data_IF_179508335175
#
_entry.id   IF_179508335175
#
_cell.length_a   1.000
_cell.length_b   1.000
_cell.length_c   1.000
_cell.angle_alpha   90.00
_cell.angle_beta   90.00
_cell.angle_gamma   90.00
#
_symmetry.space_group_name_H-M   'P 1'
#
loop_
_entity.id
_entity.type
_entity.pdbx_description
1 polymer ?
#
# COMPACT_ATOMS: atom_id res chain seq x y z
N UNK A 1 -28.34 24.50 -4.71
CA UNK A 1 -27.34 25.04 -5.52
C UNK A 1 -26.62 23.51 -6.45
N UNK A 2 -26.23 23.56 -7.43
CA UNK A 2 -25.78 22.17 -7.79
C UNK A 2 -24.70 21.72 -7.14
N UNK A 3 -24.81 20.45 -6.69
CA UNK A 3 -23.47 19.80 -6.02
C UNK A 3 -22.57 19.32 -7.41
N UNK A 4 -21.60 19.79 -6.78
CA UNK A 4 -20.03 19.36 -7.48
C UNK A 4 -19.19 18.11 -6.87
N UNK A 5 -18.88 17.27 -7.53
CA UNK A 5 -18.14 16.08 -7.25
C UNK A 5 -16.71 16.99 -6.99
N UNK A 6 -15.74 15.93 -6.14
CA UNK A 6 -14.44 15.75 -5.89
C UNK A 6 -13.94 14.51 -6.36
N UNK A 7 -12.56 14.00 -7.10
CA UNK A 7 -12.15 13.21 -7.25
C UNK A 7 -11.25 13.07 -6.26
N UNK A 8 -10.86 11.52 -6.30
CA UNK A 8 -9.67 10.74 -5.02
C UNK A 8 -8.17 11.55 -4.88
N UNK A 9 -8.16 11.78 -5.97
CA UNK A 9 -6.86 12.82 -5.92
C UNK A 9 -6.95 14.13 -5.29
N UNK A 10 -8.49 15.21 -5.32
CA UNK A 10 -8.54 15.94 -5.00
C UNK A 10 -8.83 16.16 -3.53
N UNK A 11 -9.79 15.03 -3.15
CA UNK A 11 -9.89 14.83 -1.83
C UNK A 11 -8.44 14.59 -0.76
N UNK A 12 -7.45 13.88 -1.35
CA UNK A 12 -6.26 13.21 -1.23
C UNK A 12 -5.24 14.48 -0.78
N UNK A 13 -5.35 15.31 -2.29
CA UNK A 13 -4.60 16.77 -2.18
C UNK A 13 -5.10 17.64 -0.66
N UNK A 14 -6.13 17.76 -0.22
CA UNK A 14 -6.90 18.79 0.72
C UNK A 14 -6.41 17.80 2.23
N UNK A 15 -6.14 16.52 2.02
CA UNK A 15 -5.67 15.50 3.73
C UNK A 15 -3.99 15.64 3.39
N UNK A 16 -3.29 15.74 2.55
CA UNK A 16 -2.15 16.27 2.08
C UNK A 16 -1.66 17.61 2.62
N UNK A 17 -2.35 18.51 2.06
CA UNK A 17 -1.76 19.99 2.29
C UNK A 17 -2.33 20.27 3.37
N UNK A 18 -2.77 19.13 4.43
CA UNK A 18 -3.22 19.59 5.62
C UNK A 18 -4.63 20.41 5.75
N UNK A 19 -5.21 20.51 4.90
CA UNK A 19 -6.95 21.26 4.61
C UNK A 19 -7.70 20.38 5.96
N UNK A 20 -8.53 21.23 6.02
CA UNK A 20 -9.54 20.61 7.27
C UNK A 20 -10.55 19.85 6.15
N UNK A 21 -10.60 18.84 6.46
CA UNK A 21 -11.87 17.94 5.35
C UNK A 21 -12.80 16.90 6.65
N UNK A 22 -14.04 17.65 6.53
CA UNK A 22 -15.16 16.82 6.89
C UNK A 22 -15.66 15.76 5.97
N UNK A 23 -15.85 14.68 6.45
CA UNK A 23 -16.72 13.61 5.48
C UNK A 23 -17.80 13.48 6.23
N UNK A 24 -18.89 13.34 5.61
CA UNK A 24 -20.17 12.57 5.93
C UNK A 24 -20.88 11.02 5.22
N UNK A 25 -19.70 10.31 5.99
CA UNK A 25 -20.22 8.23 5.67
C UNK A 25 -21.06 8.26 6.11
N UNK A 26 -22.00 7.86 4.47
CA UNK A 26 -23.20 7.40 4.27
C UNK A 26 -23.72 6.09 4.02
N UNK A 27 -22.25 5.16 4.07
CA UNK A 27 -22.27 3.75 4.32
C UNK A 27 -22.60 3.84 5.51
N UNK A 28 -23.16 1.81 5.97
CA UNK A 28 -23.76 1.46 6.97
C UNK A 28 -22.60 1.46 7.89
N UNK A 29 -22.38 1.37 9.00
CA UNK A 29 -21.87 1.07 10.48
C UNK A 29 -20.94 0.44 10.56
N UNK A 30 -21.23 -1.34 9.77
CA UNK A 30 -19.93 -1.69 9.49
C UNK A 30 -19.21 -1.71 9.13
N UNK A 31 -19.67 -1.00 7.56
CA UNK A 31 -18.41 -0.54 6.27
C UNK A 31 -17.61 0.58 7.10
N UNK A 32 -18.46 1.82 7.44
CA UNK A 32 -17.72 2.73 8.00
C UNK A 32 -16.48 2.30 8.82
N UNK A 33 -17.09 1.66 10.14
CA UNK A 33 -16.27 0.89 11.50
C UNK A 33 -14.66 0.22 10.55
N UNK A 34 -14.98 -0.76 10.00
CA UNK A 34 -14.07 -1.62 9.11
C UNK A 34 -13.21 -0.65 8.44
N UNK A 35 -13.66 0.51 7.62
CA UNK A 35 -12.67 1.01 7.00
C UNK A 35 -13.29 2.57 6.86
N UNK A 36 -12.35 3.69 6.75
CA UNK A 36 -12.60 5.03 6.03
C UNK A 36 -11.43 5.82 5.52
N UNK A 37 -11.84 6.73 5.27
CA UNK A 37 -10.97 7.55 4.55
C UNK A 37 -9.77 8.27 5.35
N UNK A 38 -8.94 8.38 5.96
CA UNK A 38 -8.11 8.62 7.07
C UNK A 38 -7.06 10.16 6.85
N UNK A 39 -6.93 10.77 7.75
CA UNK A 39 -5.51 11.47 7.34
C UNK A 39 -5.80 12.71 8.98
N UNK A 40 -4.79 13.31 9.07
CA UNK A 40 -4.52 13.89 10.39
C UNK A 40 -5.91 15.23 10.75
N UNK A 41 -6.15 15.43 9.65
CA UNK A 41 -7.09 16.75 9.32
C UNK A 41 -8.73 16.47 8.89
N UNK A 42 -8.32 15.16 9.03
CA UNK A 42 -9.96 14.45 8.51
C UNK A 42 -10.84 14.13 9.77
N UNK A 43 -12.11 14.68 9.79
CA UNK A 43 -12.99 14.72 10.76
C UNK A 43 -14.53 13.63 10.06
N UNK A 44 -14.85 13.34 10.93
CA UNK A 44 -15.97 12.03 10.50
C UNK A 44 -17.63 12.51 10.97
N UNK A 45 -18.61 12.18 10.67
CA UNK A 45 -19.79 11.84 10.99
C UNK A 45 -20.29 10.76 9.98
N UNK A 46 -20.84 9.10 10.60
CA UNK A 46 -21.45 8.37 10.27
C UNK A 46 -22.84 8.45 10.56
N UNK A 47 -23.93 8.43 9.15
CA UNK A 47 -25.46 8.28 9.35
C UNK A 47 -25.46 7.87 7.96
N UNK A 48 -26.14 6.47 7.97
CA UNK A 48 -26.35 5.90 7.45
C UNK A 48 -27.47 6.39 5.94
N UNK A 49 -27.14 5.43 4.87
CA UNK A 49 -28.22 6.33 3.70
C UNK A 49 -29.72 6.57 4.08
N UNK A 50 -29.90 5.09 4.66
CA UNK A 50 -31.57 4.68 5.51
C UNK A 50 -32.10 6.01 6.03
N UNK A 51 -31.52 6.79 6.51
CA UNK A 51 -31.82 7.67 7.58
C UNK A 51 -32.18 8.53 7.48
N UNK A 52 -31.69 9.11 5.84
CA UNK A 52 -32.28 10.26 5.20
C UNK A 52 -33.18 10.10 4.07
N UNK A 53 -33.80 8.93 3.55
CA UNK A 53 -34.82 8.68 3.48
C UNK A 53 -36.06 9.53 3.46
N UNK A 54 -36.73 9.56 4.51
CA UNK A 54 -37.64 10.85 5.47
C UNK A 54 -37.49 11.61 5.11
N UNK A 55 -35.61 12.15 5.16
CA UNK A 55 -35.56 13.69 5.03
C UNK A 55 -34.52 14.20 6.30
N UNK A 56 -33.89 14.94 5.81
CA UNK A 56 -32.31 15.61 6.25
C UNK A 56 -33.17 15.77 7.66
N UNK A 57 -33.70 16.40 7.95
CA UNK A 57 -34.20 17.52 8.71
C UNK A 57 -33.69 16.65 10.33
N UNK A 58 -33.59 15.83 10.80
CA UNK A 58 -33.06 15.18 12.25
C UNK A 58 -31.83 14.84 12.05
N UNK A 59 -31.17 15.15 11.21
CA UNK A 59 -29.22 14.84 11.19
C UNK A 59 -29.22 16.57 10.89
N UNK A 60 -29.76 17.73 10.63
CA UNK A 60 -29.02 18.93 10.41
C UNK A 60 -27.76 19.29 11.54
N UNK A 61 -28.17 18.98 12.60
CA UNK A 61 -27.69 19.40 13.93
C UNK A 61 -26.45 18.88 14.36
N UNK A 62 -25.99 17.71 13.64
CA UNK A 62 -25.17 16.49 13.91
C UNK A 62 -23.95 16.99 12.75
N UNK A 63 -24.38 18.21 12.00
CA UNK A 63 -23.68 18.61 10.57
C UNK A 63 -22.83 20.06 10.69
N UNK A 64 -21.82 20.14 10.18
CA UNK A 64 -20.97 21.50 10.44
C UNK A 64 -21.84 22.21 9.75
N UNK A 65 -22.20 23.60 9.83
CA UNK A 65 -22.51 24.77 8.98
C UNK A 65 -21.69 25.42 8.40
N UNK A 66 -20.67 25.56 9.11
CA UNK A 66 -19.62 26.77 8.56
C UNK A 66 -18.50 26.17 7.61
N UNK A 67 -18.79 24.63 7.57
CA UNK A 67 -17.44 24.03 6.04
C UNK A 67 -18.38 22.94 5.35
N UNK A 68 -17.03 23.12 4.33
CA UNK A 68 -17.63 22.07 3.50
C UNK A 68 -18.35 21.00 3.55
N UNK A 69 -18.94 19.60 3.37
CA UNK A 69 -19.44 18.84 3.73
C UNK A 69 -18.74 17.59 2.34
N UNK A 70 -18.04 16.90 2.60
CA UNK A 70 -17.66 15.93 2.01
C UNK A 70 -18.60 14.56 1.95
N UNK A 71 -19.99 13.95 0.93
CA UNK A 71 -20.47 12.82 0.79
C UNK A 71 -19.90 11.49 1.00
N UNK A 72 -19.50 10.51 1.25
CA UNK A 72 -18.89 9.52 0.71
C UNK A 72 -19.94 8.51 0.89
N UNK A 73 -20.11 7.72 0.17
CA UNK A 73 -20.13 6.18 0.33
C UNK A 73 -19.53 5.20 -1.23
N UNK A 74 -20.19 4.01 -0.81
CA UNK A 74 -19.61 2.71 -1.71
C UNK A 74 -19.26 2.99 -3.30
N UNK A 75 -19.99 3.43 -3.90
CA UNK A 75 -20.21 4.22 -5.26
C UNK A 75 -20.31 4.90 -6.02
N UNK A 76 -20.83 6.00 -5.15
CA UNK A 76 -21.63 7.56 -5.17
C UNK A 76 -23.39 7.81 -4.99
N UNK A 77 -23.71 6.77 -5.71
CA UNK A 77 -25.13 7.40 -5.54
C UNK A 77 -26.10 7.54 -4.81
N UNK A 78 -26.22 7.19 -3.62
CA UNK A 78 -26.64 7.34 -2.56
C UNK A 78 -26.09 8.76 -1.81
N UNK A 79 -24.29 8.55 -2.50
CA UNK A 79 -23.86 10.57 -1.67
C UNK A 79 -24.06 11.83 -2.46
N UNK A 80 -24.56 11.14 -3.54
CA UNK A 80 -25.18 12.13 -4.20
C UNK A 80 -26.37 12.62 -4.02
N UNK A 81 -27.04 11.60 -3.96
CA UNK A 81 -28.78 11.84 -3.64
C UNK A 81 -28.62 12.74 -1.87
N UNK A 82 -27.64 12.38 -0.57
CA UNK A 82 -27.78 12.75 0.66
C UNK A 82 -26.68 14.47 0.16
N UNK A 83 -26.20 14.30 -0.63
CA UNK A 83 -25.12 15.89 -0.79
C UNK A 83 -26.12 16.65 -1.40
N UNK A 84 -27.13 16.17 -2.48
CA UNK A 84 -28.11 17.03 -2.93
C UNK A 84 -29.18 17.63 -1.94
N UNK A 85 -29.73 16.83 -0.82
CA UNK A 85 -30.64 16.94 -0.30
C UNK A 85 -30.00 18.17 0.95
N UNK A 86 -28.84 18.17 0.87
CA UNK A 86 -28.23 18.71 2.18
C UNK A 86 -27.82 20.08 1.40
N UNK A 87 -27.62 20.37 0.07
CA UNK A 87 -27.32 21.54 -0.93
C UNK A 87 -28.73 21.97 -0.62
N UNK A 88 -29.56 21.77 -0.73
CA UNK A 88 -31.24 22.42 -0.81
C UNK A 88 -31.57 22.77 0.52
N UNK A 89 -30.74 22.62 1.62
CA UNK A 89 -30.84 22.80 3.23
C UNK A 89 -29.94 24.42 3.15
N UNK A 90 -28.84 24.52 2.25
CA UNK A 90 -27.77 25.48 2.56
C UNK A 90 -26.81 25.06 2.87
N UNK A 91 -26.34 23.12 3.40
CA UNK A 91 -25.02 23.33 3.33
C UNK A 91 -24.05 23.41 1.75
N UNK A 92 -22.71 23.80 1.95
CA UNK A 92 -21.86 23.61 1.01
C UNK A 92 -21.19 22.13 0.87
N UNK A 93 -22.03 21.43 -0.12
CA UNK A 93 -21.53 19.71 -0.07
C UNK A 93 -21.11 19.55 -1.44
N UNK A 94 -20.32 18.41 -1.19
CA UNK A 94 -19.29 17.89 -2.27
C UNK A 94 -20.11 15.76 -2.32
N UNK A 95 -19.82 15.42 -3.54
CA UNK A 95 -19.76 14.28 -3.36
C UNK A 95 -18.28 13.50 -3.50
N UNK A 96 -18.01 11.87 -2.99
CA UNK A 96 -16.38 11.20 -4.05
C UNK A 96 -16.58 11.17 -5.19
N UNK A 97 -16.11 11.30 -6.55
CA UNK A 97 -16.57 11.01 -7.71
C UNK A 97 -16.13 9.26 -7.58
N UNK A 98 -16.53 8.42 -7.91
CA UNK A 98 -17.06 7.11 -7.75
C UNK A 98 -16.87 6.49 -6.51
N UNK A 99 -17.10 7.52 -5.22
CA UNK A 99 -17.35 6.97 -4.26
C UNK A 99 -15.78 6.13 -3.29
N UNK A 100 -16.30 5.15 -2.46
CA UNK A 100 -14.88 4.85 -2.07
C UNK A 100 -14.54 3.77 -2.53
N UNK A 101 -14.85 2.96 -3.61
CA UNK A 101 -14.60 2.44 -4.72
C UNK A 101 -13.47 3.06 -5.40
N UNK A 102 -13.10 4.32 -6.21
CA UNK A 102 -12.30 5.07 -6.84
C UNK A 102 -11.12 5.28 -5.72
N UNK A 103 -11.74 5.60 -4.12
CA UNK A 103 -10.88 5.91 -2.96
C UNK A 103 -9.88 4.69 -3.06
N UNK A 104 -10.36 3.43 -2.86
CA UNK A 104 -9.69 2.19 -3.11
C UNK A 104 -8.60 1.88 -4.08
N UNK A 105 -8.90 2.57 -5.00
CA UNK A 105 -7.53 2.09 -6.24
C UNK A 105 -7.00 3.36 -6.32
N UNK A 106 -7.19 4.92 -5.79
CA UNK A 106 -6.21 6.01 -5.73
C UNK A 106 -4.77 5.62 -5.58
N UNK A 107 -3.74 5.60 -6.69
CA UNK A 107 -2.77 5.89 -6.48
C UNK A 107 -1.55 7.45 -6.54
N UNK A 108 -1.78 7.52 -5.53
CA UNK A 108 -1.18 9.00 -4.98
C UNK A 108 0.48 8.94 -5.63
N UNK A 109 1.41 9.71 -6.59
CA UNK A 109 3.01 9.58 -6.99
C UNK A 109 3.27 10.23 -6.38
N UNK A 110 4.50 9.53 -5.90
CA UNK A 110 5.41 11.00 -5.41
C UNK A 110 6.47 10.86 -5.50
N UNK A 111 7.52 11.87 -6.05
CA UNK A 111 8.93 12.02 -6.36
C UNK A 111 9.60 12.03 -5.64
N UNK A 112 10.29 10.78 -4.39
CA UNK A 112 11.14 11.53 -3.61
C UNK A 112 12.25 11.36 -3.25
N UNK A 113 13.07 10.86 -4.21
CA UNK A 113 14.86 10.88 -4.18
C UNK A 113 14.98 11.13 -5.83
N UNK A 114 15.95 11.80 -5.99
CA UNK A 114 16.74 12.02 -7.68
C UNK A 114 18.02 12.09 -7.17
N UNK A 115 19.43 11.47 -7.58
CA UNK A 115 20.25 11.87 -7.64
C UNK A 115 21.34 11.61 -8.91
N UNK A 116 22.39 11.58 -9.23
CA UNK A 116 22.76 12.03 -10.49
C UNK A 116 22.83 10.27 -11.44
N UNK A 117 22.38 9.73 -10.10
CA UNK A 117 22.17 7.86 -10.93
C UNK A 117 21.15 7.55 -11.27
N UNK A 118 20.02 8.37 -10.35
CA UNK A 118 18.65 7.59 -10.62
C UNK A 118 17.47 8.69 -9.88
N UNK A 119 16.10 8.27 -10.28
CA UNK A 119 15.03 8.56 -9.87
C UNK A 119 14.28 7.92 -9.27
N UNK A 120 13.53 8.56 -7.72
CA UNK A 120 12.77 7.52 -7.82
C UNK A 120 11.07 8.12 -7.08
N UNK A 121 10.31 7.34 -7.44
CA UNK A 121 8.67 7.28 -7.07
C UNK A 121 8.12 6.39 -6.42
N UNK A 122 7.60 7.12 -5.48
CA UNK A 122 6.39 5.74 -4.64
C UNK A 122 5.09 6.40 -4.97
N UNK A 123 4.49 5.24 -4.89
CA UNK A 123 3.03 4.90 -5.19
C UNK A 123 2.73 4.20 -4.34
N UNK A 124 1.66 5.42 -3.48
CA UNK A 124 0.78 5.29 -2.53
C UNK A 124 -0.54 4.85 -2.42
N UNK A 125 -0.96 3.69 -2.73
CA UNK A 125 -2.52 3.06 -2.61
C UNK A 125 -3.27 3.78 -1.67
N UNK A 126 -3.55 4.51 -1.45
CA UNK A 126 -4.43 5.61 -0.22
C UNK A 126 -5.32 4.43 0.71
N UNK A 127 -6.27 4.15 -0.54
CA UNK A 127 -7.30 3.39 0.49
C UNK A 127 -6.87 2.08 0.88
N UNK A 128 -6.06 1.64 0.60
CA UNK A 128 -5.53 -0.13 0.80
C UNK A 128 -4.15 -0.47 1.83
N UNK A 129 -2.97 1.03 1.83
CA UNK A 129 -2.08 0.92 2.46
C UNK A 129 -1.14 0.25 1.80
N UNK A 130 -1.00 0.16 0.53
CA UNK A 130 -0.16 -0.42 -0.44
C UNK A 130 1.02 0.54 -1.02
N UNK A 131 2.07 0.11 -0.99
CA UNK A 131 3.29 0.62 -1.62
C UNK A 131 4.07 0.14 -2.73
N UNK A 132 4.55 0.78 -3.78
CA UNK A 132 4.88 0.37 -4.80
C UNK A 132 5.98 1.57 -5.20
N UNK A 133 6.94 1.22 -6.36
CA UNK A 133 7.57 1.73 -5.94
C UNK A 133 8.30 1.84 -7.79
N UNK A 134 8.87 2.83 -8.52
CA UNK A 134 10.04 2.93 -10.04
C UNK A 134 10.65 3.92 -9.64
N UNK A 135 12.04 2.83 -10.07
CA UNK A 135 13.34 3.58 -10.22
C UNK A 135 13.85 3.83 -11.37
N UNK A 136 14.26 4.62 -11.72
CA UNK A 136 14.55 5.48 -13.29
C UNK A 136 16.06 5.66 -13.20
N UNK A 137 16.43 5.23 -13.71
CA UNK A 137 18.17 5.40 -14.58
C UNK A 137 18.46 5.57 -15.89
N UNK A 138 19.13 6.55 -16.42
CA UNK A 138 19.20 6.72 -17.87
C UNK A 138 17.91 6.47 -18.71
N UNK A 139 17.56 5.90 -19.65
CA UNK A 139 16.82 5.36 -20.55
C UNK A 139 15.33 3.94 -19.64
N UNK A 140 15.91 3.77 -18.48
CA UNK A 140 15.21 2.47 -18.48
C UNK A 140 14.47 2.72 -16.93
N UNK A 141 13.53 1.70 -16.71
CA UNK A 141 13.03 1.95 -15.43
C UNK A 141 12.63 0.70 -15.12
N UNK A 142 13.03 0.33 -13.76
CA UNK A 142 12.26 -0.54 -12.83
C UNK A 142 11.15 -0.01 -12.00
N UNK A 143 10.26 -1.02 -11.95
CA UNK A 143 8.80 -0.83 -10.86
C UNK A 143 9.05 -1.88 -10.06
N UNK A 144 8.96 -1.77 -8.71
CA UNK A 144 8.56 -2.75 -7.49
C UNK A 144 7.57 -3.12 -7.15
N UNK A 145 6.74 -4.05 -6.99
CA UNK A 145 5.63 -4.15 -6.31
C UNK A 145 4.58 -3.83 -6.41
N UNK A 146 4.42 -3.41 -8.19
CA UNK A 146 2.93 -2.72 -9.12
C UNK A 146 1.92 -3.22 -9.08
N UNK A 147 1.36 -2.76 -8.16
CA UNK A 147 -0.48 -2.59 -8.01
C UNK A 147 -0.96 -2.99 -9.49
N UNK A 148 -2.31 -3.54 -9.76
CA UNK A 148 -3.03 -4.13 -10.77
C UNK A 148 -3.02 -2.48 -11.82
N UNK A 149 -2.94 -1.24 -11.02
CA UNK A 149 -3.39 -0.28 -12.10
C UNK A 149 -2.28 0.10 -12.59
N UNK A 150 -2.04 -0.91 -14.02
CA UNK A 150 -0.37 -0.73 -14.78
C UNK A 150 -0.55 0.84 -15.23
N UNK A 151 -1.71 1.44 -15.91
CA UNK A 151 -1.63 2.65 -16.46
C UNK A 151 -0.87 3.62 -15.07
N UNK A 152 -1.57 3.78 -13.94
CA UNK A 152 -0.33 4.79 -13.56
C UNK A 152 1.39 4.78 -13.54
N UNK A 153 1.74 3.92 -14.01
CA UNK A 153 3.15 3.53 -13.86
C UNK A 153 3.66 3.76 -15.58
N UNK A 154 2.96 3.26 -16.22
CA UNK A 154 2.95 4.22 -17.98
C UNK A 154 2.77 5.19 -18.15
N UNK A 155 1.93 6.11 -17.40
CA UNK A 155 1.87 7.37 -17.43
C UNK A 155 3.27 8.24 -16.70
N UNK A 156 3.33 7.41 -15.90
CA UNK A 156 4.83 8.11 -14.88
C UNK A 156 6.43 8.41 -15.85
N UNK A 157 6.53 6.86 -16.67
CA UNK A 157 7.35 6.58 -17.30
C UNK A 157 7.53 7.12 -18.98
N UNK A 158 6.05 7.21 -19.11
CA UNK A 158 5.84 8.60 -20.21
C UNK A 158 6.44 9.72 -20.29
N UNK A 159 5.84 10.45 -19.31
CA UNK A 159 6.13 11.87 -18.48
C UNK A 159 7.71 11.89 -18.45
N UNK A 160 7.84 10.40 -18.07
CA UNK A 160 9.78 10.93 -17.82
C UNK A 160 11.21 10.52 -19.25
N UNK A 161 9.95 10.29 -19.60
CA UNK A 161 10.83 9.72 -20.88
C UNK A 161 11.59 8.42 -21.60
N UNK A 162 11.07 7.30 -20.58
CA UNK A 162 11.44 6.27 -20.18
C UNK A 162 11.05 4.87 -20.31
N UNK A 163 11.13 3.84 -20.74
CA UNK A 163 10.78 2.37 -21.41
C UNK A 163 11.15 1.55 -19.40
N UNK A 164 10.05 1.03 -19.06
CA UNK A 164 9.90 0.14 -18.15
C UNK A 164 10.37 -1.05 -18.73
N UNK A 165 11.26 -1.76 -18.07
CA UNK A 165 12.57 -2.61 -18.86
C UNK A 165 12.24 -4.05 -17.66
N UNK A 166 12.18 -3.33 -16.70
CA UNK A 166 12.31 -4.55 -15.29
C UNK A 166 11.14 -4.53 -14.51
N UNK A 167 10.30 -5.58 -13.59
CA UNK A 167 9.70 -5.64 -13.10
C UNK A 167 10.01 -6.53 -12.08
N UNK A 168 9.96 -6.33 -10.43
CA UNK A 168 10.02 -7.06 -9.14
C UNK A 168 8.74 -7.13 -8.52
N UNK A 169 8.45 -8.09 -8.13
CA UNK A 169 7.52 -8.52 -7.02
C UNK A 169 8.44 -8.85 -5.65
N UNK A 170 8.17 -8.08 -4.45
CA UNK A 170 9.38 -8.90 -3.28
C UNK A 170 8.68 -9.77 -2.74
N UNK A 171 7.04 -10.18 -2.94
CA UNK A 171 7.03 -11.22 -2.41
C UNK A 171 5.26 -11.66 -3.11
N UNK A 172 4.45 -12.71 -3.32
CA UNK A 172 3.10 -13.06 -3.39
C UNK A 172 2.53 -12.33 -2.78
N UNK A 173 2.14 -10.96 -2.93
CA UNK A 173 0.67 -10.28 -2.63
C UNK A 173 -0.39 -11.16 -1.85
N UNK A 174 -1.27 -10.63 -1.07
CA UNK A 174 -2.24 -11.77 -0.49
C UNK A 174 -3.39 -10.57 -0.28
N UNK A 175 -2.87 -8.90 -0.15
CA UNK A 175 -4.37 -8.40 -0.37
C UNK A 175 -4.41 -7.77 -1.40
N UNK A 176 -3.52 -7.57 -2.39
CA UNK A 176 -3.99 -6.95 -3.73
C UNK A 176 -3.07 -7.75 -4.96
N UNK A 177 -3.94 -7.94 -6.16
CA UNK A 177 -3.91 -8.47 -7.36
C UNK A 177 -2.53 -7.69 -7.69
N UNK A 178 -0.84 -8.26 -7.77
CA UNK A 178 -0.34 -8.04 -8.72
C UNK A 178 -0.59 -7.12 -10.02
N UNK A 179 0.31 -6.36 -10.53
CA UNK A 179 -0.12 -5.93 -11.96
C UNK A 179 1.57 -5.98 -12.16
N UNK A 180 2.43 -6.67 -11.70
CA UNK A 180 3.31 -7.27 -12.78
C UNK A 180 3.67 -7.86 -13.99
N UNK A 181 2.63 -9.08 -13.97
CA UNK A 181 2.28 -9.33 -15.25
C UNK A 181 1.92 -8.77 -16.54
N UNK A 182 0.89 -8.03 -16.04
CA UNK A 182 0.04 -7.07 -16.90
C UNK A 182 0.84 -6.00 -17.41
N UNK A 183 1.48 -5.18 -16.66
CA UNK A 183 2.93 -4.61 -17.23
C UNK A 183 3.85 -5.32 -18.00
N UNK A 184 3.94 -6.27 -17.43
CA UNK A 184 5.15 -6.82 -18.23
C UNK A 184 4.57 -7.35 -19.77
N UNK A 185 3.11 -7.48 -20.09
CA UNK A 185 2.90 -7.65 -21.09
C UNK A 185 2.70 -6.64 -21.71
N UNK A 186 2.19 -5.73 -21.53
CA UNK A 186 2.32 -4.23 -22.52
C UNK A 186 3.48 -3.66 -22.41
N UNK A 187 4.19 -3.86 -21.86
CA UNK A 187 5.81 -2.99 -22.23
C UNK A 187 6.82 -3.88 -22.46
N UNK A 188 6.64 -5.11 -22.56
CA UNK A 188 7.82 -6.51 -23.01
C UNK A 188 8.98 -6.26 -21.76
N UNK A 189 8.64 -5.53 -20.40
CA UNK A 189 9.73 -5.69 -19.42
C UNK A 189 9.67 -7.18 -18.89
N UNK A 190 11.24 -7.54 -18.36
CA UNK A 190 11.28 -8.82 -17.65
C UNK A 190 10.51 -8.75 -16.42
N UNK A 191 9.65 -9.63 -16.13
CA UNK A 191 8.85 -9.69 -14.64
C UNK A 191 9.83 -10.69 -13.97
N UNK A 192 10.20 -10.21 -12.77
CA UNK A 192 11.20 -11.11 -11.77
C UNK A 192 10.12 -11.50 -10.92
N UNK A 193 10.16 -13.11 -9.89
CA UNK A 193 9.55 -13.51 -8.54
C UNK A 193 10.33 -14.59 -8.53
N UNK A 194 10.32 -14.62 -6.91
CA UNK A 194 10.84 -16.45 -6.43
C UNK A 194 10.16 -17.19 -6.46
N UNK A 195 10.47 -18.18 -7.12
CA UNK A 195 10.02 -19.31 -7.63
C UNK A 195 9.00 -20.06 -6.22
N UNK A 196 9.65 -19.65 -4.99
CA UNK A 196 8.72 -20.32 -3.91
C UNK A 196 7.67 -19.91 -3.86
N UNK A 197 7.15 -18.57 -4.18
CA UNK A 197 5.48 -18.02 -4.56
C UNK A 197 4.43 -19.37 -5.02
N UNK A 198 5.04 -20.10 -5.68
CA UNK A 198 4.55 -21.42 -5.90
C UNK A 198 3.16 -20.77 -7.68
N UNK A 199 3.67 -19.97 -8.20
CA UNK A 199 3.04 -19.28 -9.50
C UNK A 199 3.45 -20.14 -10.76
N UNK A 200 2.48 -20.47 -11.34
CA UNK A 200 2.27 -21.71 -12.21
C UNK A 200 2.10 -21.36 -13.62
N UNK A 201 1.26 -19.91 -13.52
CA UNK A 201 0.46 -19.64 -15.22
C UNK A 201 1.08 -18.74 -15.95
N UNK A 202 2.35 -17.83 -15.91
CA UNK A 202 3.01 -16.96 -16.36
C UNK A 202 4.41 -16.77 -16.83
N UNK A 203 4.98 -16.52 -17.92
CA UNK A 203 6.10 -15.94 -17.84
C UNK A 203 7.02 -14.95 -16.96
N UNK A 204 7.95 -15.84 -16.04
CA UNK A 204 8.65 -14.87 -15.23
C UNK A 204 9.98 -15.09 -14.72
N UNK A 205 10.94 -14.65 -15.17
CA UNK A 205 12.48 -15.21 -14.82
C UNK A 205 12.82 -15.05 -13.20
N UNK A 206 13.58 -16.08 -12.61
CA UNK A 206 13.10 -16.29 -11.31
C UNK A 206 14.54 -16.00 -10.82
N UNK A 207 13.90 -14.93 -9.85
CA UNK A 207 14.95 -14.22 -8.96
C UNK A 207 16.18 -15.36 -8.01
N UNK A 208 15.90 -16.55 -7.97
CA UNK A 208 16.97 -17.36 -7.64
C UNK A 208 17.93 -17.44 -8.87
N UNK A 209 17.86 -16.92 -9.89
CA UNK A 209 18.88 -17.15 -10.92
C UNK A 209 19.72 -15.96 -10.87
N UNK A 210 19.54 -15.13 -10.71
CA UNK A 210 19.91 -13.81 -10.13
C UNK A 210 20.08 -12.82 -8.86
N UNK A 211 21.81 -13.18 -8.29
CA UNK A 211 22.13 -12.22 -7.15
C UNK A 211 22.31 -10.94 -7.29
N UNK A 212 22.11 -10.18 -8.48
CA UNK A 212 22.02 -8.80 -8.86
C UNK A 212 21.41 -8.75 -10.32
N UNK A 213 20.69 -7.65 -10.35
CA UNK A 213 20.53 -7.32 -11.77
C UNK A 213 20.43 -5.57 -12.14
N UNK A 214 21.06 -5.87 -13.15
CA UNK A 214 22.13 -4.15 -13.47
C UNK A 214 21.23 -3.93 -14.70
N UNK A 215 21.08 -2.69 -14.47
CA UNK A 215 20.63 -1.70 -15.61
C UNK A 215 21.11 -0.40 -15.60
N UNK A 216 21.72 0.31 -16.70
CA UNK A 216 21.83 1.81 -16.83
C UNK A 216 22.97 1.84 -15.40
N UNK A 217 22.35 3.16 -14.07
CA UNK A 217 23.18 2.97 -13.27
C UNK A 217 22.68 2.69 -12.24
N UNK A 218 22.12 1.17 -12.33
CA UNK A 218 21.37 0.85 -11.14
C UNK A 218 21.88 -0.84 -11.23
N UNK A 219 22.31 -0.93 -9.47
CA UNK A 219 22.69 -2.07 -9.52
C UNK A 219 22.35 -2.76 -8.45
N UNK A 220 20.61 -3.60 -8.70
CA UNK A 220 19.93 -4.08 -7.94
C UNK A 220 20.30 -5.16 -7.10
N UNK A 221 20.82 -5.47 -5.97
CA UNK A 221 21.11 -6.56 -5.47
C UNK A 221 19.89 -7.14 -4.53
N UNK A 222 19.45 -8.29 -4.85
CA UNK A 222 18.72 -9.20 -4.77
C UNK A 222 19.02 -9.99 -3.53
N UNK A 223 18.62 -9.45 -2.08
CA UNK A 223 18.74 -9.55 -0.73
C UNK A 223 17.83 -11.04 -0.62
N UNK A 224 17.99 -11.72 -1.32
CA UNK A 224 17.13 -13.13 -1.40
C UNK A 224 17.97 -13.92 0.18
N UNK A 225 16.25 -13.28 0.76
CA UNK A 225 16.39 -13.60 2.77
C UNK A 225 15.36 -14.62 2.52
N UNK A 226 16.08 -15.81 2.99
CA UNK A 226 14.83 -16.86 3.96
C UNK A 226 14.02 -16.22 4.32
N UNK A 227 13.61 -15.01 4.18
CA UNK A 227 12.53 -14.16 5.13
C UNK A 227 10.98 -14.74 4.93
N UNK A 228 10.82 -15.87 5.10
CA UNK A 228 9.46 -16.37 5.81
C UNK A 228 9.42 -15.18 6.96
N UNK A 229 8.46 -13.88 6.29
CA UNK A 229 7.60 -13.19 7.36
C UNK A 229 6.24 -13.01 7.11
N UNK A 230 5.98 -12.82 5.82
CA UNK A 230 4.94 -12.91 5.23
C UNK A 230 4.69 -14.01 3.98
N UNK A 231 5.54 -14.44 3.42
CA UNK A 231 5.94 -15.79 2.59
C UNK A 231 6.78 -16.37 2.20
N UNK A 232 7.01 -17.69 1.68
CA UNK A 232 8.28 -18.59 1.98
C UNK A 232 9.00 -17.62 0.73
N UNK A 233 8.62 -17.00 -0.07
CA UNK A 233 9.26 -16.26 -0.80
C UNK A 233 9.73 -14.90 -0.81
N UNK A 234 9.19 -14.21 0.17
CA UNK A 234 9.89 -12.98 0.42
C UNK A 234 10.93 -12.90 0.12
N UNK A 235 11.26 -11.92 -0.35
CA UNK A 235 12.98 -11.15 -0.83
C UNK A 235 12.77 -9.51 -0.56
N UNK A 236 13.98 -8.86 0.02
CA UNK A 236 13.61 -7.56 -0.75
C UNK A 236 15.46 -7.27 -1.58
N UNK A 237 14.72 -5.69 -1.94
CA UNK A 237 16.02 -5.11 -2.98
C UNK A 237 16.58 -4.57 -2.56
N UNK A 238 18.27 -4.05 -2.54
CA UNK A 238 19.16 -3.37 -2.45
C UNK A 238 19.65 -2.55 -3.41
N UNK A 239 19.46 -1.49 -3.58
CA UNK A 239 19.73 -0.62 -4.88
C UNK A 239 20.65 0.44 -4.38
N UNK A 240 21.85 0.65 -5.24
CA UNK A 240 22.91 1.26 -5.14
C UNK A 240 23.22 1.41 -3.49
N UNK A 241 23.45 0.07 -2.84
CA UNK A 241 23.45 0.90 -1.21
C UNK A 241 23.04 1.57 -0.46
N UNK A 242 21.86 2.49 -1.43
CA UNK A 242 21.60 3.52 -0.55
C UNK A 242 20.16 3.45 -0.34
N UNK A 243 18.95 2.60 -1.14
CA UNK A 243 17.40 1.86 -1.19
C UNK A 243 17.39 0.97 -0.87
N UNK A 244 16.51 0.75 0.54
CA UNK A 244 16.14 -1.16 0.52
C UNK A 244 14.58 -1.27 0.79
N UNK A 245 14.20 -1.80 -0.62
CA UNK A 245 12.67 -1.86 -1.13
C UNK A 245 12.88 -3.36 0.01
N UNK A 246 12.41 -3.27 1.07
CA UNK A 246 12.13 -4.30 2.37
C UNK A 246 11.08 -5.42 2.08
N UNK A 247 9.94 -4.66 1.06
CA UNK A 247 8.95 -5.58 0.75
C UNK A 247 8.05 -5.46 2.07
N UNK A 248 7.40 -6.93 2.41
CA UNK A 248 6.72 -6.63 3.93
C UNK A 248 7.65 -7.34 5.16
N UNK A 249 8.87 -7.08 5.02
CA UNK A 249 9.95 -7.44 6.01
C UNK A 249 10.35 -6.56 7.52
N UNK A 250 10.11 -5.54 6.68
CA UNK A 250 10.60 -4.26 7.76
C UNK A 250 9.80 -3.05 7.16
N UNK A 251 9.17 -2.45 7.97
CA UNK A 251 7.92 -1.08 8.20
C UNK A 251 9.19 0.00 8.83
N UNK A 252 8.31 1.30 8.26
CA UNK A 252 8.46 2.57 9.43
C UNK A 252 8.50 2.09 10.70
N UNK A 253 7.59 1.18 11.18
CA UNK A 253 7.00 1.41 12.24
C UNK A 253 7.45 0.26 12.76
N UNK A 254 8.10 -0.55 12.51
CA UNK A 254 8.66 -1.92 12.88
C UNK A 254 9.45 -2.93 11.97
N UNK A 255 8.31 -4.43 12.49
CA UNK A 255 9.02 -5.70 11.44
C UNK A 255 7.67 -6.47 11.39
N UNK A 256 7.47 -6.97 10.13
CA UNK A 256 6.76 -7.77 9.68
C UNK A 256 6.47 -9.06 10.76
N UNK A 257 5.15 -9.49 10.01
CA UNK A 257 4.48 -10.52 10.98
C UNK A 257 4.93 -11.89 10.28
N UNK A 258 4.83 -12.91 10.99
CA UNK A 258 5.28 -14.51 10.87
C UNK A 258 4.27 -14.73 10.40
N UNK A 259 2.89 -14.75 10.25
CA UNK A 259 1.25 -15.24 10.37
C UNK A 259 0.72 -15.89 9.48
N UNK A 260 0.95 -15.47 8.25
CA UNK A 260 -0.22 -15.46 7.09
C UNK A 260 0.21 -17.25 6.68
N UNK A 261 1.09 -17.89 7.56
CA UNK A 261 0.94 -19.25 7.88
C UNK A 261 1.64 -20.16 8.77
N UNK A 262 0.58 -21.23 8.75
CA UNK A 262 0.93 -22.24 9.56
C UNK A 262 1.93 -22.40 10.33
N UNK A 263 3.18 -21.25 10.11
CA UNK A 263 4.55 -21.54 10.74
C UNK A 263 5.22 -20.09 11.17
N UNK A 264 4.63 -20.12 12.41
CA UNK A 264 5.08 -18.80 13.02
C UNK A 264 5.93 -18.81 13.40
N UNK A 265 6.56 -19.65 14.46
CA UNK A 265 7.66 -20.13 15.00
C UNK A 265 8.91 -20.10 13.89
N UNK A 266 8.57 -21.00 13.25
CA UNK A 266 9.67 -21.33 11.89
C UNK A 266 10.15 -20.09 11.27
N UNK A 267 9.21 -19.33 11.09
CA UNK A 267 9.21 -17.90 10.61
C UNK A 267 9.70 -16.86 11.00
N UNK A 268 9.49 -17.10 12.58
CA UNK A 268 10.31 -15.81 13.28
C UNK A 268 11.86 -16.33 13.80
N UNK A 269 11.84 -17.50 13.01
CA UNK A 269 13.51 -17.67 13.53
C UNK A 269 14.31 -16.91 11.81
N UNK A 270 13.77 -17.81 11.32
CA UNK A 270 14.13 -16.76 9.33
C UNK A 270 13.93 -15.46 9.64
N UNK A 271 13.25 -14.80 10.30
CA UNK A 271 12.80 -13.45 10.44
C UNK A 271 14.06 -12.54 11.68
N UNK A 272 14.61 -13.53 12.60
CA UNK A 272 15.48 -13.34 13.28
C UNK A 272 16.76 -13.33 12.50
N UNK A 273 17.59 -14.29 12.11
CA UNK A 273 18.53 -14.38 10.95
C UNK A 273 18.54 -13.83 10.25
N UNK A 274 17.42 -13.11 9.34
CA UNK A 274 17.31 -11.88 8.50
C UNK A 274 18.13 -10.72 9.06
N UNK A 275 17.06 -10.16 10.28
CA UNK A 275 17.70 -9.05 11.04
C UNK A 275 18.85 -8.67 11.55
N UNK A 276 19.50 -9.75 12.15
CA UNK A 276 20.46 -10.13 12.77
C UNK A 276 21.68 -10.55 12.20
N UNK A 277 21.50 -11.21 10.99
CA UNK A 277 22.50 -12.13 9.92
C UNK A 277 22.77 -10.86 8.62
N UNK A 278 22.33 -10.05 7.93
CA UNK A 278 22.15 -9.82 7.00
C UNK A 278 22.39 -7.87 7.40
N UNK A 279 20.88 -8.08 7.92
CA UNK A 279 20.60 -6.25 7.88
C UNK A 279 20.90 -5.77 8.97
N UNK A 280 21.93 -6.61 10.00
CA UNK A 280 22.89 -5.88 10.82
C UNK A 280 23.87 -5.02 10.15
N UNK A 281 24.33 -5.98 9.32
CA UNK A 281 25.51 -5.37 8.30
C UNK A 281 25.09 -4.15 6.89
N UNK A 282 23.77 -3.91 7.28
CA UNK A 282 23.50 -2.74 6.73
C UNK A 282 23.72 -1.05 7.11
N UNK A 283 24.29 -0.17 6.35
CA UNK A 283 24.20 1.18 7.22
C UNK A 283 23.11 1.65 7.42
N UNK A 284 23.41 2.62 8.44
CA UNK A 284 21.69 3.42 9.05
C UNK A 284 21.53 4.26 8.47
N UNK A 285 22.41 4.80 7.84
CA UNK A 285 22.18 6.13 6.32
C UNK A 285 20.97 5.39 5.32
N UNK A 286 20.97 3.80 5.06
CA UNK A 286 19.78 3.72 4.46
C UNK A 286 18.60 3.49 3.86
N UNK A 287 18.02 3.87 3.49
CA UNK A 287 16.38 4.40 3.12
C UNK A 287 15.48 3.41 3.00
N UNK A 288 15.00 2.79 4.23
CA UNK A 288 14.02 1.18 4.05
C UNK A 288 12.66 2.20 3.53
N UNK A 289 12.05 0.87 2.41
CA UNK A 289 11.07 1.69 1.71
C UNK A 289 10.35 0.11 1.60
N UNK A 290 9.19 -0.20 2.53
CA UNK A 290 8.19 -0.60 2.60
C UNK A 290 7.25 -1.42 1.20
N UNK A 291 6.61 -2.56 1.76
CA UNK A 291 5.77 -3.00 0.99
C UNK A 291 4.45 -2.38 0.95
N UNK A 292 4.15 -1.82 2.33
CA UNK A 292 2.93 -1.42 2.88
C UNK A 292 3.41 -0.49 4.38
N UNK A 293 2.25 0.06 4.87
CA UNK A 293 2.25 0.83 5.36
C UNK A 293 0.48 0.86 6.43
N UNK A 294 0.72 1.14 8.05
CA UNK A 294 -0.47 0.87 8.30
C UNK A 294 -1.11 2.16 9.13
N UNK A 295 -0.66 3.26 9.36
CA UNK A 295 -1.13 4.49 9.23
C UNK A 295 -0.88 5.33 8.56
N UNK A 296 -1.02 6.33 7.87
CA UNK A 296 -0.02 7.76 6.86
C UNK A 296 -0.54 8.48 7.49
N UNK A 297 -0.71 8.56 8.84
CA UNK A 297 -1.04 10.03 10.11
C UNK A 297 0.54 10.26 10.70
N UNK A 298 1.55 8.87 11.17
CA UNK A 298 2.40 8.18 11.90
C UNK A 298 3.39 8.01 10.59
N UNK A 299 3.40 7.30 9.92
CA UNK A 299 4.50 6.92 9.01
C UNK A 299 4.90 7.99 7.69
N UNK A 300 3.93 8.34 7.17
CA UNK A 300 4.30 9.63 6.16
C UNK A 300 4.48 10.54 6.76
N UNK A 301 5.98 10.79 6.37
CA UNK A 301 6.75 12.33 6.84
C UNK A 301 6.55 13.48 5.88
N UNK A 302 6.82 14.55 6.03
CA UNK A 302 6.44 16.00 5.62
C UNK A 302 6.91 16.18 4.40
N UNK A 303 7.35 15.46 3.46
CA UNK A 303 7.59 15.34 2.30
C UNK A 303 6.59 14.36 1.19
N UNK A 304 5.50 13.25 2.42
CA UNK A 304 4.68 12.60 1.88
C UNK A 304 5.17 11.31 1.46
N UNK A 305 6.75 11.25 1.54
CA UNK A 305 7.60 9.85 1.50
C UNK A 305 6.85 8.80 2.76
N UNK A 306 6.36 7.56 2.40
CA UNK A 306 6.13 6.60 3.70
C UNK A 306 7.60 5.71 3.87
N UNK A 307 8.34 6.18 4.62
CA UNK A 307 9.82 4.96 4.56
C UNK A 307 10.75 5.76 5.37
N UNK A 308 11.91 5.73 5.96
CA UNK A 308 12.60 6.16 7.06
C UNK A 308 13.89 5.13 7.03
N UNK A 309 14.96 6.19 7.58
CA UNK A 309 16.62 5.44 7.76
C UNK A 309 16.41 4.44 8.64
N UNK A 310 17.66 3.41 8.26
CA UNK A 310 17.65 2.20 8.96
C UNK A 310 17.78 2.32 10.23
N UNK A 311 18.62 2.95 10.56
CA UNK A 311 19.37 3.83 11.94
C UNK A 311 18.11 4.62 13.01
N UNK A 312 16.93 5.03 12.27
CA UNK A 312 15.87 5.58 12.91
C UNK A 312 14.50 4.52 13.30
N UNK A 313 15.06 3.78 12.21
CA UNK A 313 13.91 2.13 12.49
C UNK A 313 14.52 0.87 13.91
N UNK A 314 15.95 1.41 13.34
CA UNK A 314 16.39 0.39 14.72
C UNK A 314 16.64 1.52 16.10
N UNK A 315 16.24 2.89 16.44
CA UNK A 315 16.15 3.17 17.63
C UNK A 315 14.57 3.19 18.01
N UNK A 316 14.06 3.49 17.21
CA UNK A 316 12.64 2.94 17.30
C UNK A 316 12.18 1.66 17.79
N UNK A 317 12.69 0.86 17.12
CA UNK A 317 12.64 -0.69 17.80
C UNK A 317 13.82 -1.06 18.25
N UNK A 318 13.71 -1.19 19.66
CA UNK A 318 14.58 -2.31 20.00
C UNK A 318 14.91 -3.52 19.69
N UNK A 319 14.36 -4.37 19.71
CA UNK A 319 13.99 -6.16 18.65
C UNK A 319 15.07 -6.25 17.72
N UNK A 320 15.49 -5.15 16.90
CA UNK A 320 16.36 -5.21 15.76
C UNK A 320 17.45 -4.92 16.06
N UNK A 321 18.24 -4.44 17.30
CA UNK A 321 19.27 -4.48 17.93
C UNK A 321 19.90 -5.11 18.85
N UNK A 322 18.53 -5.62 20.21
CA UNK A 322 19.42 -5.55 21.70
C UNK A 322 18.59 -6.96 22.00
N UNK A 323 17.82 -7.63 21.23
CA UNK A 323 17.36 -8.57 21.63
C UNK A 323 17.80 -9.52 21.31
N UNK A 324 17.86 -10.70 22.47
CA UNK A 324 18.03 -11.89 22.09
C UNK A 324 17.39 -13.19 21.86
N UNK A 325 18.21 -13.94 20.87
CA UNK A 325 17.20 -14.70 20.34
C UNK A 325 15.90 -15.38 20.56
N UNK A 326 15.61 -15.33 22.23
CA UNK A 326 14.43 -15.64 22.76
C UNK A 326 13.55 -14.97 22.83
N UNK A 327 13.85 -13.64 23.09
CA UNK A 327 13.32 -12.63 23.62
C UNK A 327 12.34 -12.23 22.01
N UNK A 328 13.21 -12.10 20.91
CA UNK A 328 13.12 -11.54 19.50
C UNK A 328 11.93 -12.45 18.99
N UNK A 329 12.03 -14.28 19.00
CA UNK A 329 11.20 -15.05 18.87
C UNK A 329 9.87 -14.85 19.76
N UNK A 330 9.93 -14.61 20.93
CA UNK A 330 8.72 -14.46 22.12
C UNK A 330 7.64 -12.96 21.28
N UNK A 331 8.58 -12.59 21.02
CA UNK A 331 7.99 -11.12 21.05
C UNK A 331 7.24 -10.81 19.35
N UNK A 332 7.71 -11.42 18.42
CA UNK A 332 7.59 -11.66 16.82
C UNK A 332 6.49 -12.75 16.72
N UNK A 333 5.88 -13.80 17.77
CA UNK A 333 5.79 -14.66 17.94
C UNK A 333 4.39 -14.34 18.37
N UNK A 334 4.24 -13.53 19.50
CA UNK A 334 2.89 -12.84 20.23
C UNK A 334 2.42 -11.92 19.55
N UNK A 335 3.32 -11.17 18.44
CA UNK A 335 2.26 -9.97 16.97
C UNK A 335 1.66 -10.57 16.52
N UNK A 336 1.85 -11.69 15.82
CA UNK A 336 1.30 -12.80 15.09
C UNK A 336 -0.41 -12.79 15.48
N UNK A 337 -0.97 -12.22 14.62
CA UNK A 337 -2.36 -12.19 14.60
C UNK A 337 -3.01 -13.33 13.53
N UNK A 338 -4.27 -13.96 13.98
CA UNK A 338 -4.61 -14.91 13.65
C UNK A 338 -5.74 -14.34 12.65
N UNK A 339 -6.13 -12.89 12.72
CA UNK A 339 -6.60 -12.39 11.48
C UNK A 339 -5.81 -12.12 9.88
N UNK A 340 -6.34 -13.15 9.26
CA UNK A 340 -6.17 -13.15 7.65
C UNK A 340 -7.45 -11.96 6.92
N UNK A 341 -6.57 -11.56 6.09
CA UNK A 341 -7.61 -10.74 5.12
C UNK A 341 -8.56 -11.66 4.29
N UNK A 342 -9.85 -11.09 4.52
CA UNK A 342 -11.20 -12.29 4.42
C UNK A 342 -10.72 -13.42 2.96
N UNK A 343 -10.12 -12.30 2.38
CA UNK A 343 -10.25 -12.53 0.64
C UNK A 343 -8.91 -13.10 -0.05
N UNK A 344 -8.11 -13.81 1.17
CA UNK A 344 -6.65 -13.63 0.84
C UNK A 344 -6.31 -15.11 0.31
N UNK A 345 -6.82 -16.04 0.51
CA UNK A 345 -7.27 -16.99 -0.61
C UNK A 345 -7.52 -16.61 -1.84
N UNK A 346 -8.64 -16.27 -2.63
CA UNK A 346 -8.66 -15.72 -3.59
C UNK A 346 -7.57 -14.75 -4.47
N UNK A 347 -7.23 -13.72 -3.78
CA UNK A 347 -6.29 -13.34 -4.12
C UNK A 347 -4.88 -13.78 -4.41
N UNK A 348 -4.18 -15.05 -3.30
CA UNK A 348 -3.35 -15.55 -3.68
C UNK A 348 -3.36 -16.33 -4.62
N UNK A 349 -4.38 -17.07 -4.63
CA UNK A 349 -4.80 -18.12 -6.03
C UNK A 349 -4.73 -16.80 -7.66
N UNK A 350 -5.74 -15.64 -7.54
CA UNK A 350 -4.85 -14.84 -8.81
C UNK A 350 -3.84 -14.55 -9.10
N UNK A 351 -3.15 -14.25 -8.06
CA UNK A 351 -1.60 -13.67 -7.94
C UNK A 351 -0.60 -14.90 -8.66
N UNK A 352 -1.22 -16.49 -8.32
CA UNK A 352 -0.64 -17.77 -8.93
C UNK A 352 -0.94 -17.78 -10.50
N UNK A 353 -1.98 -16.97 -10.91
CA UNK A 353 -2.19 -17.67 -12.27
C UNK A 353 -3.20 -18.65 -12.16
N UNK A 354 -3.70 -18.97 -10.69
CA UNK A 354 -4.43 -20.32 -10.77
C UNK A 354 -5.95 -20.64 -11.21
N UNK A 355 -6.38 -18.82 -10.92
CA UNK A 355 -7.62 -18.81 -11.38
C UNK A 355 -8.07 -17.28 -11.90
N UNK A 356 -8.90 -17.28 -12.84
CA UNK A 356 -9.17 -15.78 -13.76
C UNK A 356 -10.53 -15.12 -13.00
N UNK A 357 -10.59 -14.18 -12.81
CA UNK A 357 -11.63 -13.23 -12.71
C UNK A 357 -11.89 -12.19 -13.52
N UNK A 358 -12.97 -11.31 -13.43
CA UNK A 358 -13.17 -10.08 -14.37
C UNK A 358 -12.82 -9.02 -13.11
N UNK A 359 -12.39 -7.97 -13.96
CA UNK A 359 -12.45 -6.58 -12.98
C UNK A 359 -12.90 -6.25 -12.20
N UNK A 360 -14.24 -6.48 -12.61
CA UNK A 360 -15.51 -6.19 -11.55
C UNK A 360 -15.13 -6.89 -10.21
N UNK A 361 -14.87 -8.40 -10.30
CA UNK A 361 -14.86 -9.43 -8.96
C UNK A 361 -13.70 -9.20 -8.81
N UNK A 362 -12.54 -8.57 -9.12
CA UNK A 362 -11.01 -8.38 -8.56
C UNK A 362 -11.03 -6.80 -7.74
N UNK A 363 -11.95 -6.04 -8.44
CA UNK A 363 -12.05 -4.93 -7.45
C UNK A 363 -13.11 -5.07 -6.12
N UNK A 364 -13.99 -5.77 -6.08
CA UNK A 364 -14.66 -6.47 -5.16
C UNK A 364 -14.00 -7.07 -3.82
N UNK A 365 -13.04 -7.87 -4.38
CA UNK A 365 -11.85 -9.01 -3.67
C UNK A 365 -11.02 -7.80 -2.92
N UNK A 366 -10.50 -6.79 -3.65
CA UNK A 366 -9.54 -6.00 -3.06
C UNK A 366 -10.43 -4.18 -2.35
N UNK A 367 -11.36 -4.49 -2.38
CA UNK A 367 -12.26 -3.31 -1.42
C UNK A 367 -12.33 -3.90 -0.01
N UNK A 368 -11.69 -2.75 0.86
CA UNK A 368 -11.76 -2.49 2.33
C UNK A 368 -10.43 -3.03 2.87
N UNK A 369 -10.08 -2.68 4.53
CA UNK A 369 -8.87 -2.30 4.81
C UNK A 369 -7.51 -2.74 4.30
N UNK A 370 -6.36 -1.78 4.55
CA UNK A 370 -5.22 -2.76 5.12
C UNK A 370 -5.59 -3.57 6.00
N UNK A 371 -5.17 -5.05 6.07
CA UNK A 371 -4.61 -5.85 6.97
C UNK A 371 -3.75 -6.70 6.90
N UNK A 372 -2.50 -6.01 6.34
CA UNK A 372 -1.31 -6.59 6.03
C UNK A 372 -0.16 -5.77 6.90
N UNK A 373 -0.82 -4.45 7.03
CA UNK A 373 0.46 -3.65 8.09
C UNK A 373 -0.27 -3.37 9.42
N UNK A 374 -1.36 -4.33 9.68
CA UNK A 374 -2.25 -4.08 10.66
C UNK A 374 -1.51 -4.77 11.74
N UNK A 375 -0.76 -3.68 12.98
CA UNK A 375 -0.04 -4.64 14.11
C UNK A 375 1.48 -4.90 13.82
N UNK A 376 2.04 -4.22 13.44
CA UNK A 376 3.91 -4.09 13.27
C UNK A 376 4.07 -4.34 14.99
N UNK A 377 5.34 -4.89 14.92
CA UNK A 377 6.15 -5.65 16.01
C UNK A 377 6.88 -4.26 16.77
N UNK A 378 6.33 -3.75 17.74
CA UNK A 378 7.51 -1.97 18.05
C UNK A 378 8.36 -2.80 19.13
#
# INVERSE_FOLDING_TARGET
MSVKSMTAEQVFDQIYNQKEVFILDVRNEEDFNDWKIEGKTVTHVNIPYFDFLDGVDQHLERLPKDQDILVVCAKEGSSKFVAEELAKNGFNTYYLEGGMKAWSTYLFKNKFYEDENMKVYQFIRVGKGCLSYMVISGKEALVVDPARFVQDYMDVANKEGVQITHIVDSHLHADHVSGGPELAKLTGATYYLMKSEGRTALDYEPLENHDRIQFEKVDLQVLAVKTPGHTPGSVSFFVNDKLLFSGDTIFVSGLGRPDLGEKVEEWAQDLYETIYGKISEIADDVLVLPAHYADIKTEMNDNGLIGETLGAIRANNTIMTNATKEEFLGTVTKSASSVKPPNFEDIIALNRGAVEKTEEEITELEIGPNRCAVHHTA
#
